data_IF_523677717157
#
_entry.id   IF_523677717157
#
_cell.length_a   1.000
_cell.length_b   1.000
_cell.length_c   1.000
_cell.angle_alpha   90.00
_cell.angle_beta   90.00
_cell.angle_gamma   90.00
#
_symmetry.space_group_name_H-M   'P 1'
#
loop_
_entity.id
_entity.type
_entity.pdbx_description
1 polymer ?
#
# COMPACT_ATOMS: atom_id res chain seq x y z
N UNK A 1 13.56 -9.68 -26.36
CA UNK A 1 13.78 -7.98 -26.02
C UNK A 1 13.22 -6.78 -26.02
N UNK A 2 12.87 -6.32 -25.09
CA UNK A 2 12.02 -4.82 -24.79
C UNK A 2 13.18 -3.90 -25.85
N UNK A 3 12.28 -3.08 -26.01
CA UNK A 3 12.87 -2.02 -26.71
C UNK A 3 13.19 -0.78 -25.69
N UNK A 4 14.43 -0.03 -25.78
CA UNK A 4 15.09 0.60 -24.59
C UNK A 4 13.92 1.17 -23.88
N UNK A 5 13.34 2.00 -24.43
CA UNK A 5 12.13 3.15 -24.19
C UNK A 5 10.86 2.12 -23.62
N UNK A 6 10.70 0.95 -23.36
CA UNK A 6 9.89 0.52 -22.41
C UNK A 6 10.60 -0.45 -21.15
N UNK A 7 12.42 -0.22 -21.07
CA UNK A 7 12.16 -1.09 -19.57
C UNK A 7 11.69 -0.15 -18.59
N UNK A 8 11.51 0.83 -18.38
CA UNK A 8 10.58 1.96 -17.35
C UNK A 8 8.98 1.97 -17.47
N UNK A 9 8.90 1.34 -18.68
CA UNK A 9 7.14 1.69 -18.76
C UNK A 9 6.56 0.45 -17.39
N UNK A 10 5.45 0.91 -16.58
CA UNK A 10 5.25 0.92 -15.69
C UNK A 10 5.68 0.72 -14.32
N UNK A 11 7.14 1.32 -14.35
CA UNK A 11 7.74 1.33 -13.35
C UNK A 11 7.95 2.84 -12.87
N UNK A 12 7.38 3.00 -11.76
CA UNK A 12 7.17 4.27 -11.01
C UNK A 12 7.07 4.54 -9.46
N UNK A 13 7.69 5.20 -8.78
CA UNK A 13 7.50 5.72 -7.47
C UNK A 13 7.23 6.93 -6.95
N UNK A 14 5.81 6.88 -6.45
CA UNK A 14 4.59 7.51 -6.45
C UNK A 14 4.93 8.06 -4.94
N UNK A 15 5.03 9.70 -4.64
CA UNK A 15 5.18 9.92 -3.24
C UNK A 15 3.09 10.33 -3.00
N UNK A 16 3.17 9.40 -1.52
CA UNK A 16 2.19 9.88 0.16
C UNK A 16 2.02 11.03 0.04
N UNK A 17 0.92 11.59 0.66
CA UNK A 17 1.10 12.78 1.28
C UNK A 17 1.70 12.10 2.77
N UNK A 18 2.72 12.98 3.52
CA UNK A 18 3.25 12.87 4.73
C UNK A 18 1.94 12.84 5.61
N UNK A 19 1.23 11.92 6.45
CA UNK A 19 0.60 12.10 7.44
C UNK A 19 0.81 12.00 8.92
N UNK A 20 2.18 12.73 9.68
CA UNK A 20 2.79 11.93 10.62
C UNK A 20 1.91 12.38 12.24
N UNK A 21 0.74 12.76 12.06
CA UNK A 21 0.34 13.22 13.24
C UNK A 21 -0.88 12.26 13.35
N UNK A 22 -1.83 12.35 12.24
CA UNK A 22 -2.50 10.74 12.06
C UNK A 22 -1.76 9.37 12.34
N UNK A 23 -0.42 9.34 12.16
CA UNK A 23 -0.15 8.15 12.33
C UNK A 23 -0.04 8.21 13.69
N UNK A 24 0.91 9.52 14.41
CA UNK A 24 1.36 9.37 15.60
C UNK A 24 -0.29 8.65 16.46
N UNK A 25 -1.62 9.46 16.20
CA UNK A 25 -2.62 9.32 16.79
C UNK A 25 -2.99 8.12 17.05
N UNK A 26 -3.55 7.62 15.56
CA UNK A 26 -4.03 6.33 15.28
C UNK A 26 -2.96 5.49 15.40
N UNK A 27 -1.80 5.42 16.06
CA UNK A 27 -1.12 4.36 16.14
C UNK A 27 -0.34 3.67 15.13
N UNK A 28 -0.68 3.83 13.45
CA UNK A 28 -0.45 2.92 12.30
C UNK A 28 0.72 3.29 12.32
N UNK A 29 1.11 1.57 11.57
CA UNK A 29 2.93 1.46 10.72
C UNK A 29 2.91 2.59 9.82
N UNK A 30 4.18 3.15 9.47
CA UNK A 30 4.71 3.46 8.02
C UNK A 30 5.51 2.65 7.23
N UNK A 31 5.00 2.31 5.65
CA UNK A 31 5.47 1.60 5.38
C UNK A 31 5.68 1.86 3.64
N UNK A 32 6.49 0.90 2.85
CA UNK A 32 6.28 1.37 1.36
C UNK A 32 5.23 0.33 0.90
N UNK A 33 4.48 0.72 -0.01
CA UNK A 33 3.31 0.34 -0.96
C UNK A 33 4.27 -0.71 -1.99
N UNK A 34 4.43 -1.66 -2.47
CA UNK A 34 4.59 -2.38 -4.13
C UNK A 34 3.65 -2.69 -4.50
N UNK A 35 3.42 -2.40 -5.75
CA UNK A 35 1.70 -3.04 -6.26
C UNK A 35 1.91 -3.58 -7.64
N UNK A 36 1.42 -5.29 -8.14
CA UNK A 36 1.58 -5.43 -8.92
C UNK A 36 0.24 -6.62 -9.02
N UNK A 37 0.05 -6.88 -10.51
CA UNK A 37 -1.62 -7.17 -10.91
C UNK A 37 -1.65 -8.94 -10.18
N UNK A 38 -0.51 -9.47 -9.76
CA UNK A 38 -0.27 -11.01 -9.03
C UNK A 38 -0.56 -10.70 -7.89
N UNK A 39 -1.16 -11.82 -7.43
CA UNK A 39 -1.47 -12.36 -5.77
C UNK A 39 -0.42 -13.01 -5.21
N UNK A 40 -0.04 -13.84 -6.03
CA UNK A 40 1.56 -14.50 -5.80
C UNK A 40 2.29 -13.43 -6.25
N UNK A 41 3.49 -13.77 -5.79
CA UNK A 41 4.75 -13.11 -6.69
C UNK A 41 5.88 -14.33 -6.77
N UNK A 42 6.66 -13.86 -7.63
CA UNK A 42 7.63 -14.98 -8.05
C UNK A 42 9.45 -14.50 -7.52
N UNK A 43 10.23 -14.51 -7.84
CA UNK A 43 11.39 -14.16 -7.61
C UNK A 43 12.20 -12.94 -7.56
N UNK A 44 11.68 -12.25 -9.25
CA UNK A 44 11.89 -11.19 -9.94
C UNK A 44 10.98 -10.17 -9.00
N UNK A 45 9.67 -10.99 -8.29
CA UNK A 45 9.42 -9.74 -7.81
C UNK A 45 9.75 -9.15 -6.20
N UNK A 46 9.99 -10.38 -5.49
CA UNK A 46 10.81 -10.27 -4.28
C UNK A 46 12.04 -9.38 -4.31
N UNK A 47 12.77 -9.45 -5.26
CA UNK A 47 14.11 -8.79 -5.76
C UNK A 47 13.65 -7.18 -6.05
N UNK A 48 12.78 -6.69 -6.75
CA UNK A 48 11.95 -5.51 -6.61
C UNK A 48 11.52 -4.97 -5.64
N UNK A 49 10.52 -6.14 -4.59
CA UNK A 49 9.95 -5.56 -3.55
C UNK A 49 11.32 -4.82 -2.55
N UNK A 50 12.48 -6.16 -2.47
CA UNK A 50 13.56 -5.58 -1.60
C UNK A 50 14.25 -4.32 -1.74
N UNK A 51 14.52 -4.37 -3.63
CA UNK A 51 15.19 -2.54 -3.85
C UNK A 51 14.69 -1.71 -3.64
N UNK A 52 13.38 -2.13 -3.24
CA UNK A 52 12.27 -0.77 -3.68
C UNK A 52 12.11 -0.49 -1.77
N UNK A 53 12.18 -1.11 -0.55
CA UNK A 53 12.38 -1.48 0.72
C UNK A 53 10.98 -1.56 1.20
N UNK A 54 9.87 -2.04 0.25
CA UNK A 54 8.49 -2.22 0.24
C UNK A 54 8.23 -3.20 1.70
N UNK A 55 7.08 -2.50 2.36
CA UNK A 55 6.95 -3.25 3.41
C UNK A 55 5.15 -4.02 3.46
N UNK A 56 4.51 -3.63 2.31
CA UNK A 56 3.13 -3.86 2.21
C UNK A 56 3.28 -4.95 0.50
N UNK A 57 2.68 -5.38 -0.29
CA UNK A 57 2.13 -5.97 -1.38
C UNK A 57 0.95 -5.42 -1.38
N UNK A 58 0.37 -5.58 -2.43
CA UNK A 58 -0.79 -5.07 -2.82
C UNK A 58 -1.59 -4.75 -4.30
N UNK A 59 -2.52 -4.83 -4.94
CA UNK A 59 -2.55 -4.99 -6.57
C UNK A 59 -3.23 -3.71 -6.81
N UNK A 60 -3.42 -2.86 -6.58
CA UNK A 60 -4.07 -1.11 -6.42
C UNK A 60 -3.08 0.03 -6.29
N UNK A 61 -2.52 0.23 -5.40
CA UNK A 61 -2.31 1.26 -4.62
C UNK A 61 -1.46 2.65 -5.37
N UNK A 62 -0.23 2.12 -6.13
CA UNK A 62 0.17 3.12 -7.37
C UNK A 62 -0.30 3.06 -8.26
N UNK A 63 -1.46 2.13 -8.92
CA UNK A 63 -2.16 2.82 -9.98
C UNK A 63 -3.21 4.02 -9.33
N UNK A 64 -3.73 3.80 -8.21
CA UNK A 64 -4.45 4.98 -7.49
C UNK A 64 -3.64 6.26 -7.65
N UNK A 65 -2.18 5.85 -7.14
CA UNK A 65 -1.61 7.28 -6.89
C UNK A 65 -1.21 7.71 -8.13
N UNK A 66 -0.88 6.98 -9.25
CA UNK A 66 -0.32 7.52 -10.97
C UNK A 66 -1.92 8.30 -10.73
N UNK A 67 -2.98 8.01 -10.67
CA UNK A 67 -4.14 8.60 -11.64
C UNK A 67 -4.37 9.69 -10.57
N UNK A 68 -4.56 9.56 -9.03
CA UNK A 68 -3.97 11.19 -8.41
C UNK A 68 -3.38 11.85 -9.14
N UNK A 69 -1.86 11.96 -9.15
CA UNK A 69 -0.89 12.43 -9.59
C UNK A 69 -1.49 13.12 -11.00
N UNK A 70 -2.20 12.91 -12.25
CA UNK A 70 -2.35 12.92 -13.12
C UNK A 70 -3.54 14.26 -12.89
N UNK A 71 -4.14 14.28 -12.14
CA UNK A 71 -4.74 15.35 -11.35
C UNK A 71 -4.49 16.28 -10.48
N UNK A 72 -3.02 16.44 -9.79
CA UNK A 72 -2.79 16.76 -8.61
C UNK A 72 -3.28 16.49 -7.24
N UNK A 73 -3.97 15.54 -7.31
CA UNK A 73 -4.77 15.18 -5.36
C UNK A 73 -4.19 14.18 -4.93
N UNK A 74 -4.26 15.22 -3.66
CA UNK A 74 -3.49 14.22 -2.81
C UNK A 74 -4.02 13.08 -2.75
N UNK A 75 -2.97 12.10 -2.10
CA UNK A 75 -3.00 10.60 -1.58
C UNK A 75 -2.16 10.25 -0.78
N UNK A 76 -3.16 9.41 0.10
CA UNK A 76 -2.57 8.35 1.15
C UNK A 76 -2.94 6.54 0.94
N UNK A 77 -2.34 6.23 0.90
CA UNK A 77 -2.72 4.74 1.15
C UNK A 77 -3.08 4.54 2.68
N UNK A 78 -4.35 3.68 2.94
CA UNK A 78 -4.28 2.75 4.08
C UNK A 78 -4.89 1.43 4.21
N UNK A 79 -3.39 0.48 4.47
CA UNK A 79 -3.71 -0.53 4.07
C UNK A 79 -3.37 -1.82 5.53
N UNK A 80 -4.26 -3.30 5.08
CA UNK A 80 -4.73 -3.78 5.86
C UNK A 80 -3.71 -5.10 5.92
N UNK A 81 -3.17 -6.13 6.67
CA UNK A 81 -2.06 -7.14 5.76
C UNK A 81 -2.66 -8.33 6.27
N UNK A 82 -3.31 -9.03 5.63
CA UNK A 82 -3.98 -10.16 5.61
C UNK A 82 -2.89 -11.12 5.83
N UNK A 83 -2.06 -11.36 5.25
CA UNK A 83 -0.77 -12.65 4.89
C UNK A 83 0.70 -11.83 5.12
N UNK A 84 1.79 -12.85 5.37
CA UNK A 84 2.89 -12.50 5.50
C UNK A 84 3.72 -13.48 4.56
N UNK A 85 4.24 -12.16 3.28
CA UNK A 85 4.80 -12.98 1.77
C UNK A 85 5.41 -13.47 2.37
N UNK A 86 6.49 -13.05 3.17
CA UNK A 86 8.07 -13.83 3.26
C UNK A 86 7.74 -15.02 4.51
N UNK A 87 6.26 -15.55 4.93
CA UNK A 87 5.98 -16.45 6.00
C UNK A 87 5.90 -17.84 5.63
N UNK A 88 5.93 -18.58 6.45
CA UNK A 88 6.20 -20.02 6.26
C UNK A 88 4.63 -20.42 5.47
N UNK A 89 3.76 -20.09 5.32
CA UNK A 89 2.38 -20.17 5.26
C UNK A 89 1.72 -19.50 3.86
N UNK A 90 1.44 -20.41 3.20
CA UNK A 90 1.00 -20.22 1.36
C UNK A 90 0.06 -18.84 1.40
N UNK A 91 0.46 -17.53 0.53
CA UNK A 91 -0.81 -16.17 0.30
C UNK A 91 -1.76 -16.29 0.87
N UNK A 92 -2.09 -17.30 -0.49
CA UNK A 92 -3.91 -17.78 -0.19
C UNK A 92 -4.53 -18.55 0.89
N UNK A 93 -4.12 -19.50 1.93
CA UNK A 93 -4.36 -20.01 2.51
C UNK A 93 -4.74 -18.99 4.18
N UNK A 94 -3.29 -18.40 3.99
CA UNK A 94 -3.31 -17.23 5.52
C UNK A 94 -4.40 -15.89 5.03
N UNK A 95 -4.32 -15.60 3.73
CA UNK A 95 -5.54 -14.54 3.58
C UNK A 95 -6.72 -15.08 3.80
N UNK A 96 -7.06 -16.12 3.40
CA UNK A 96 -8.49 -16.61 3.98
C UNK A 96 -8.67 -16.66 5.74
N UNK A 97 -7.38 -17.97 5.99
CA UNK A 97 -7.55 -17.67 7.54
C UNK A 97 -7.38 -16.37 7.93
N UNK A 98 -7.14 -14.96 8.01
CA UNK A 98 -7.01 -13.83 8.55
C UNK A 98 -8.06 -13.04 7.93
N UNK A 99 -9.16 -13.11 6.75
CA UNK A 99 -9.40 -12.48 6.21
C UNK A 99 -10.59 -11.57 6.91
N UNK A 100 -11.58 -12.51 8.05
CA UNK A 100 -12.22 -12.07 8.68
C UNK A 100 -12.07 -11.27 10.10
N UNK A 101 -10.43 -11.10 10.06
CA UNK A 101 -10.13 -10.30 11.46
C UNK A 101 -9.55 -8.62 10.55
N UNK A 102 -9.33 -8.95 9.59
CA UNK A 102 -8.39 -7.58 8.85
C UNK A 102 -9.78 -7.56 7.86
N UNK A 103 -10.44 -7.91 7.97
CA UNK A 103 -11.95 -7.24 7.65
C UNK A 103 -11.89 -6.15 9.00
N UNK A 104 -12.52 -6.87 10.04
CA UNK A 104 -12.82 -6.17 11.36
C UNK A 104 -11.31 -4.93 11.35
N UNK A 105 -10.06 -5.41 11.25
CA UNK A 105 -9.67 -4.12 11.75
C UNK A 105 -9.91 -2.69 10.69
N UNK A 106 -10.12 -3.14 9.29
CA UNK A 106 -10.21 -2.26 8.75
C UNK A 106 -12.03 -1.31 8.57
N UNK A 107 -12.82 -2.20 9.17
CA UNK A 107 -14.04 -1.47 10.04
C UNK A 107 -13.80 -0.34 11.02
N UNK A 108 -12.62 -0.73 11.63
CA UNK A 108 -12.17 0.16 12.97
C UNK A 108 -11.04 1.21 12.56
N UNK A 109 -10.29 1.20 11.56
CA UNK A 109 -9.53 2.25 10.82
C UNK A 109 -10.10 3.31 9.64
N UNK A 110 -10.91 2.53 9.20
CA UNK A 110 -11.15 4.01 8.47
C UNK A 110 -12.29 4.86 8.97
N UNK A 111 -13.34 4.53 9.95
CA UNK A 111 -14.02 5.77 10.46
C UNK A 111 -13.01 6.59 11.39
N UNK A 112 -11.95 5.56 12.45
CA UNK A 112 -10.98 6.62 12.83
C UNK A 112 -10.39 7.42 12.15
N UNK A 113 -9.84 6.68 10.74
CA UNK A 113 -9.17 7.77 9.72
C UNK A 113 -9.98 8.86 9.31
N UNK A 114 -11.17 8.72 8.79
CA UNK A 114 -12.24 9.86 8.60
C UNK A 114 -12.00 10.87 9.81
N UNK A 115 -12.27 10.49 10.68
CA UNK A 115 -13.05 11.58 12.05
C UNK A 115 -11.73 12.17 12.04
N UNK A 116 -10.59 11.66 12.10
CA UNK A 116 -9.08 12.43 11.80
C UNK A 116 -8.76 12.88 10.89
N UNK A 117 -9.28 12.96 9.34
CA UNK A 117 -9.20 13.97 8.55
C UNK A 117 -9.78 14.60 8.16
N UNK A 118 -11.39 14.72 8.68
CA UNK A 118 -12.85 15.21 8.52
C UNK A 118 -12.14 16.80 9.40
N UNK A 119 -12.05 17.71 8.69
CA UNK A 119 -12.05 19.41 8.94
C UNK A 119 -10.10 19.74 9.00
N UNK A 120 -9.89 19.09 8.95
CA UNK A 120 -8.07 19.19 8.93
C UNK A 120 -7.29 19.26 7.51
N UNK A 121 -6.41 20.52 7.68
CA UNK A 121 -5.75 20.73 6.19
C UNK A 121 -4.49 19.59 6.28
N UNK A 122 -4.03 19.52 4.68
CA UNK A 122 -3.14 18.33 5.23
C UNK A 122 -1.83 18.41 5.94
N UNK A 123 -1.17 19.70 6.53
CA UNK A 123 -0.36 19.86 7.19
C UNK A 123 -0.39 19.45 8.57
N UNK A 124 -2.17 19.63 8.92
CA UNK A 124 -2.40 19.00 10.01
C UNK A 124 -2.50 16.74 10.06
N UNK A 125 -2.13 16.72 9.06
CA UNK A 125 -2.95 15.23 9.15
C UNK A 125 -1.33 14.34 9.25
#
# INVERSE_FOLDING_TARGET
MLLPIFVDYGVHNHKAVETPRLREALKFKLGVVSTGNSLDHVEADDALMAANDASVKDMEAAAVAWAAELYSVPYFALKVVTDIVDGAHATEEEFVANFAMAQRRLQEAVPATLDYVLGRSLEEL
#
